data_IF_421809773935
#
_entry.id   IF_421809773935
#
_cell.length_a   1.000
_cell.length_b   1.000
_cell.length_c   1.000
_cell.angle_alpha   90.00
_cell.angle_beta   90.00
_cell.angle_gamma   90.00
#
_symmetry.space_group_name_H-M   'P 1'
#
loop_
_entity.id
_entity.type
_entity.pdbx_description
1 polymer ?
#
# COMPACT_ATOMS: atom_id res chain seq x y z
N UNK A 1 72.10 -27.44 -6.38
CA UNK A 1 71.74 -26.53 -7.05
C UNK A 1 70.58 -26.21 -7.38
N UNK A 2 70.04 -25.05 -7.75
CA UNK A 2 69.01 -24.08 -8.28
C UNK A 2 68.20 -24.80 -9.43
N UNK A 3 66.97 -24.85 -9.13
CA UNK A 3 65.70 -24.51 -10.63
C UNK A 3 64.03 -24.82 -9.54
N UNK A 4 63.72 -23.01 -9.47
CA UNK A 4 62.74 -22.54 -10.06
C UNK A 4 61.22 -23.03 -10.19
N UNK A 5 60.36 -22.86 -8.50
CA UNK A 5 59.29 -22.96 -8.59
C UNK A 5 58.78 -21.72 -8.68
N UNK A 6 57.75 -21.51 -10.20
CA UNK A 6 56.79 -20.41 -9.70
C UNK A 6 55.33 -20.31 -10.15
N UNK A 7 54.20 -19.74 -9.55
CA UNK A 7 52.99 -19.39 -9.59
C UNK A 7 52.13 -21.03 -9.39
N UNK A 8 51.29 -20.92 -8.54
CA UNK A 8 49.95 -20.28 -9.23
C UNK A 8 49.32 -20.76 -7.14
N UNK A 9 49.04 -19.70 -6.14
CA UNK A 9 48.50 -19.54 -4.92
C UNK A 9 47.51 -18.82 -5.67
N UNK A 10 45.88 -19.43 -6.34
CA UNK A 10 44.72 -19.53 -6.40
C UNK A 10 43.76 -19.88 -5.38
N UNK A 11 43.73 -19.74 -4.26
CA UNK A 11 43.07 -20.00 -3.08
C UNK A 11 41.65 -19.23 -3.38
N UNK A 12 40.71 -19.47 -4.40
CA UNK A 12 39.37 -19.40 -4.33
C UNK A 12 38.61 -19.29 -2.88
N UNK A 13 38.90 -18.44 -1.70
CA UNK A 13 38.00 -18.18 -0.85
C UNK A 13 36.76 -17.75 -1.31
N UNK A 14 35.56 -18.91 -1.66
CA UNK A 14 34.33 -18.35 -1.69
C UNK A 14 34.18 -17.48 -0.38
N UNK A 15 34.09 -16.15 -0.13
CA UNK A 15 33.84 -15.29 0.85
C UNK A 15 31.89 -15.33 0.22
N UNK A 16 31.25 -16.33 1.00
CA UNK A 16 30.07 -15.93 1.50
C UNK A 16 29.73 -15.23 1.93
N UNK A 17 29.58 -14.21 1.80
CA UNK A 17 29.61 -12.81 2.54
C UNK A 17 27.64 -12.69 2.41
N UNK A 18 27.55 -13.58 3.58
CA UNK A 18 26.09 -12.97 4.18
C UNK A 18 25.91 -12.14 4.29
N UNK A 19 25.71 -11.56 3.54
CA UNK A 19 24.52 -9.87 3.60
C UNK A 19 24.00 -10.23 4.96
N UNK A 20 24.16 -9.29 6.18
CA UNK A 20 23.33 -9.19 6.85
C UNK A 20 21.55 -8.92 6.34
N UNK A 21 21.12 -9.54 6.60
CA UNK A 21 19.68 -9.04 6.73
C UNK A 21 19.00 -8.01 7.46
N UNK A 22 18.56 -6.91 7.55
CA UNK A 22 18.05 -6.18 8.66
C UNK A 22 18.54 -5.25 8.83
N UNK A 23 18.63 -3.67 8.89
CA UNK A 23 18.54 -2.83 10.00
C UNK A 23 18.12 -1.25 8.77
N UNK A 24 16.59 -1.69 8.87
CA UNK A 24 15.85 -0.17 9.09
C UNK A 24 16.70 0.54 9.35
N UNK A 25 17.27 1.60 8.76
CA UNK A 25 18.49 3.19 8.82
C UNK A 25 18.90 3.13 10.20
N UNK A 26 19.93 2.85 10.53
CA UNK A 26 20.27 2.74 12.02
C UNK A 26 20.27 4.38 12.43
N UNK A 27 19.41 4.27 13.50
CA UNK A 27 18.81 5.10 14.80
C UNK A 27 19.75 5.37 15.40
N UNK A 28 20.47 7.20 15.26
CA UNK A 28 21.50 8.02 15.78
C UNK A 28 20.76 8.01 17.24
N UNK A 29 21.63 7.73 17.57
CA UNK A 29 21.66 8.01 19.44
C UNK A 29 21.24 9.37 20.11
N UNK A 30 20.06 10.18 20.77
CA UNK A 30 20.52 11.61 20.85
C UNK A 30 21.49 12.56 21.33
N UNK A 31 22.81 11.45 21.81
CA UNK A 31 23.53 12.25 21.93
C UNK A 31 24.89 12.51 20.63
N UNK A 32 24.44 11.93 19.72
CA UNK A 32 25.36 12.65 18.91
C UNK A 32 25.23 14.04 18.02
N UNK A 33 26.39 14.76 17.89
CA UNK A 33 25.95 15.67 17.11
C UNK A 33 26.85 15.58 15.09
N UNK A 34 25.99 16.69 14.40
CA UNK A 34 26.10 16.39 13.53
C UNK A 34 26.68 17.89 12.50
N UNK A 35 27.04 18.04 11.11
CA UNK A 35 27.63 19.72 10.96
C UNK A 35 28.51 20.32 12.05
N UNK A 36 28.87 21.19 10.94
CA UNK A 36 29.95 22.13 11.46
C UNK A 36 28.97 24.04 11.55
N UNK A 37 29.27 24.73 12.28
CA UNK A 37 29.24 26.00 12.66
C UNK A 37 28.53 26.22 14.22
N UNK A 38 28.42 27.80 14.07
CA UNK A 38 28.45 28.08 15.56
C UNK A 38 26.78 28.03 16.23
N UNK A 39 25.89 28.10 15.13
CA UNK A 39 24.60 27.79 15.04
C UNK A 39 23.54 26.10 15.58
N UNK A 40 23.30 25.53 17.20
CA UNK A 40 22.93 24.47 17.15
C UNK A 40 21.43 24.55 17.41
N UNK A 41 21.18 23.46 16.58
CA UNK A 41 19.37 23.00 16.36
C UNK A 41 19.32 21.77 17.00
N UNK A 42 18.50 21.83 18.03
CA UNK A 42 18.16 20.57 18.74
C UNK A 42 16.34 20.35 18.71
N UNK A 43 15.59 19.59 18.70
CA UNK A 43 14.26 19.66 18.90
C UNK A 43 13.61 18.87 19.94
N UNK A 44 12.74 18.96 20.48
CA UNK A 44 11.69 17.76 21.11
C UNK A 44 10.50 17.37 20.33
N UNK A 45 10.74 15.84 20.00
CA UNK A 45 9.78 15.29 19.84
C UNK A 45 8.54 15.08 20.56
N UNK A 46 7.27 15.64 20.12
CA UNK A 46 6.02 15.51 20.98
C UNK A 46 4.99 14.83 19.86
N UNK A 47 4.20 14.36 21.20
CA UNK A 47 2.73 13.49 20.96
C UNK A 47 2.20 14.81 20.32
N UNK A 48 1.30 14.77 18.95
CA UNK A 48 0.79 16.27 18.67
C UNK A 48 -0.77 16.29 19.38
N UNK A 49 -0.90 15.30 20.42
CA UNK A 49 -2.56 15.86 20.70
C UNK A 49 -1.92 16.02 22.51
N UNK A 50 -1.16 15.36 23.17
CA UNK A 50 -0.98 15.70 24.88
C UNK A 50 0.25 16.75 24.36
N UNK A 51 0.96 17.24 23.69
CA UNK A 51 1.92 18.19 23.40
C UNK A 51 3.27 17.06 24.39
N UNK A 52 3.21 16.21 25.09
CA UNK A 52 4.74 15.73 25.94
C UNK A 52 5.14 15.13 24.86
N UNK A 53 6.36 15.05 25.65
CA UNK A 53 7.69 14.31 24.63
C UNK A 53 7.73 13.39 24.88
N UNK A 54 8.06 12.83 23.59
CA UNK A 54 7.82 11.09 23.25
C UNK A 54 9.70 10.90 23.48
N UNK A 55 9.98 9.73 25.00
CA UNK A 55 10.93 9.47 24.64
C UNK A 55 11.33 8.45 24.19
N UNK A 56 12.62 8.01 23.52
CA UNK A 56 12.94 6.49 23.01
C UNK A 56 12.15 6.80 21.50
N UNK A 57 11.76 7.70 21.34
CA UNK A 57 10.73 7.55 19.82
C UNK A 57 12.24 7.68 18.87
N UNK A 58 11.60 6.93 17.83
CA UNK A 58 12.12 7.18 16.06
C UNK A 58 11.66 8.07 15.97
N UNK A 59 12.51 8.98 15.27
CA UNK A 59 12.52 10.29 14.26
C UNK A 59 12.90 10.21 12.42
N UNK A 60 12.75 11.07 12.04
CA UNK A 60 12.98 11.46 10.85
C UNK A 60 13.50 13.26 11.02
N UNK A 61 14.40 13.72 11.14
CA UNK A 61 14.64 15.48 10.74
C UNK A 61 14.95 15.32 9.82
N UNK A 62 14.85 16.07 8.71
CA UNK A 62 15.07 16.85 7.40
C UNK A 62 14.96 17.73 7.10
N UNK A 63 15.92 18.63 6.78
CA UNK A 63 16.26 20.09 6.36
C UNK A 63 16.22 20.24 4.61
N UNK A 64 15.15 20.95 4.29
CA UNK A 64 14.37 20.22 2.77
C UNK A 64 15.62 21.46 2.29
N UNK A 65 15.97 21.25 1.07
CA UNK A 65 17.49 21.68 0.61
C UNK A 65 18.93 22.11 0.80
N UNK A 66 19.07 21.35 2.04
CA UNK A 66 20.49 21.51 2.74
C UNK A 66 21.03 20.55 2.82
N UNK A 67 22.48 20.38 2.93
CA UNK A 67 23.69 19.71 2.92
C UNK A 67 24.00 19.67 4.10
N UNK A 68 24.25 19.11 5.33
CA UNK A 68 24.35 19.08 6.36
C UNK A 68 25.79 17.51 6.91
N UNK A 69 26.97 18.71 7.06
CA UNK A 69 28.24 18.26 7.02
C UNK A 69 28.63 16.98 7.82
N UNK A 70 29.05 15.46 7.48
CA UNK A 70 28.55 14.13 8.13
C UNK A 70 28.19 13.65 7.90
N UNK A 71 26.94 14.16 6.90
CA UNK A 71 25.62 12.69 6.00
C UNK A 71 25.40 13.15 5.00
N UNK A 72 25.30 11.77 4.48
CA UNK A 72 25.03 11.78 2.91
C UNK A 72 24.06 12.31 2.60
N UNK A 73 24.27 12.92 1.27
CA UNK A 73 22.43 13.85 0.60
C UNK A 73 21.57 12.47 0.33
N UNK A 74 20.25 12.63 0.40
CA UNK A 74 19.47 11.74 0.01
C UNK A 74 19.38 11.63 -1.41
N UNK A 75 19.03 10.49 -2.58
CA UNK A 75 19.42 10.31 -3.02
C UNK A 75 18.37 11.18 -4.63
N UNK A 76 17.33 11.44 -3.90
CA UNK A 76 15.94 12.17 -4.78
C UNK A 76 15.97 14.36 -4.54
N UNK A 77 17.21 14.79 -3.95
CA UNK A 77 17.23 15.85 -3.98
C UNK A 77 18.54 16.43 -3.54
N UNK A 78 19.13 16.29 -3.16
CA UNK A 78 20.45 17.11 -2.39
C UNK A 78 20.13 16.66 -0.82
N UNK A 79 19.12 16.77 -0.15
CA UNK A 79 18.85 17.17 1.23
C UNK A 79 19.51 16.07 2.43
N UNK A 80 19.72 16.61 3.25
CA UNK A 80 20.39 15.82 4.04
C UNK A 80 19.06 15.48 5.13
N UNK A 81 19.21 13.95 5.52
CA UNK A 81 18.11 12.93 5.97
C UNK A 81 19.07 12.66 7.55
N UNK A 82 18.35 12.68 8.69
CA UNK A 82 18.71 11.94 9.76
C UNK A 82 17.74 11.16 10.78
N UNK A 83 17.83 9.73 10.63
CA UNK A 83 16.98 9.12 11.64
C UNK A 83 17.81 9.36 12.88
N UNK A 84 17.13 9.08 13.91
CA UNK A 84 17.68 9.31 15.52
C UNK A 84 16.37 8.82 16.30
N UNK A 85 17.22 8.21 17.19
CA UNK A 85 16.23 7.91 19.01
C UNK A 85 16.09 9.28 19.60
N UNK A 86 14.89 9.59 20.11
CA UNK A 86 15.13 10.72 20.69
C UNK A 86 15.64 10.40 22.40
N UNK A 87 16.19 11.14 23.42
CA UNK A 87 16.49 11.11 24.78
C UNK A 87 14.62 10.76 25.48
N UNK A 88 15.27 10.80 26.91
CA UNK A 88 14.15 10.80 27.93
C UNK A 88 13.50 11.82 28.34
N UNK A 89 14.16 13.46 27.19
CA UNK A 89 13.30 14.00 27.68
C UNK A 89 12.56 14.56 26.11
N UNK A 90 12.55 13.15 25.20
CA UNK A 90 12.01 13.53 23.95
C UNK A 90 12.73 14.28 22.47
N UNK A 91 14.05 14.88 23.65
CA UNK A 91 15.05 15.48 22.63
C UNK A 91 16.07 14.77 21.44
N UNK A 92 16.36 15.35 20.56
CA UNK A 92 16.74 15.18 19.46
C UNK A 92 18.30 15.04 19.37
N UNK A 93 19.06 14.63 18.46
CA UNK A 93 20.63 14.92 17.91
C UNK A 93 20.77 16.03 17.97
N UNK A 94 21.95 16.77 18.15
CA UNK A 94 22.49 18.04 17.73
C UNK A 94 23.00 18.22 16.44
N UNK A 95 22.15 19.08 15.59
CA UNK A 95 22.98 19.32 14.40
C UNK A 95 23.89 20.89 14.40
N UNK A 96 24.85 20.97 14.23
CA UNK A 96 25.38 22.65 13.81
C UNK A 96 25.85 22.73 11.79
N UNK A 97 25.08 24.06 11.87
CA UNK A 97 25.14 25.06 10.63
C UNK A 97 25.87 25.80 11.24
N UNK A 98 26.31 26.57 9.58
CA UNK A 98 26.85 28.38 9.75
C UNK A 98 25.73 29.20 9.74
N UNK A 99 24.12 28.85 9.43
CA UNK A 99 23.28 30.01 9.88
C UNK A 99 22.27 29.37 10.53
N UNK A 100 21.27 29.90 11.23
CA UNK A 100 20.02 29.67 11.54
C UNK A 100 18.92 29.48 10.84
N UNK A 101 18.11 28.73 11.25
CA UNK A 101 17.42 28.10 9.90
C UNK A 101 15.88 28.08 11.47
N UNK A 102 15.07 28.77 10.45
CA UNK A 102 13.61 28.83 11.47
C UNK A 102 12.83 27.17 11.43
N UNK A 103 11.97 26.70 12.77
CA UNK A 103 11.54 26.08 12.85
C UNK A 103 10.94 25.48 11.57
N UNK A 104 9.99 26.56 10.73
CA UNK A 104 9.05 26.15 9.53
C UNK A 104 9.87 25.35 8.47
N UNK A 105 11.22 25.48 8.32
CA UNK A 105 12.04 25.37 7.65
C UNK A 105 12.43 23.61 7.94
N UNK A 106 12.32 23.33 8.61
CA UNK A 106 12.79 22.05 9.16
C UNK A 106 11.36 20.62 9.08
N UNK A 107 11.24 19.78 8.98
CA UNK A 107 10.47 18.60 8.95
C UNK A 107 10.75 17.51 9.95
N UNK A 108 10.43 18.08 11.44
CA UNK A 108 10.71 16.67 12.27
C UNK A 108 9.18 16.09 12.19
N UNK A 109 9.68 14.14 12.23
CA UNK A 109 8.49 13.57 12.03
C UNK A 109 9.00 12.53 12.47
N UNK A 110 7.46 11.66 13.75
CA UNK A 110 7.83 10.65 14.23
C UNK A 110 8.26 9.10 13.20
N UNK A 111 8.28 8.27 13.39
CA UNK A 111 8.69 6.88 12.73
C UNK A 111 8.20 6.00 12.99
N UNK A 112 6.88 5.13 12.19
CA UNK A 112 6.18 4.07 12.32
C UNK A 112 6.32 3.24 12.01
N UNK A 113 6.35 2.05 12.60
CA UNK A 113 6.67 1.04 11.53
C UNK A 113 8.09 -0.01 11.86
N UNK A 114 7.92 -1.01 10.55
CA UNK A 114 9.55 -1.62 10.59
C UNK A 114 10.02 -1.91 9.35
N UNK A 115 11.34 -1.57 8.53
CA UNK A 115 11.46 -1.71 7.00
C UNK A 115 12.40 -1.06 6.65
N UNK A 116 12.72 -1.51 5.32
CA UNK A 116 13.73 -0.53 4.19
C UNK A 116 13.15 0.50 3.86
N UNK A 117 12.10 0.31 3.19
CA UNK A 117 10.90 0.93 2.38
C UNK A 117 10.53 2.36 3.20
N UNK A 118 10.04 3.60 3.13
CA UNK A 118 9.30 4.12 3.63
C UNK A 118 9.41 6.15 3.32
N UNK A 119 8.04 6.37 3.68
CA UNK A 119 7.42 7.69 3.18
C UNK A 119 6.74 8.29 4.04
N UNK A 120 6.89 9.36 3.30
CA UNK A 120 5.37 10.82 4.26
C UNK A 120 4.87 11.16 3.07
N UNK A 121 3.40 11.42 3.85
CA UNK A 121 2.61 12.71 2.69
C UNK A 121 2.63 13.77 3.09
N UNK A 122 2.09 14.65 2.47
CA UNK A 122 2.10 15.83 2.91
C UNK A 122 0.15 16.14 2.13
N UNK A 123 -0.38 16.72 2.95
CA UNK A 123 -1.68 17.01 2.89
C UNK A 123 -1.59 18.55 2.81
N UNK A 124 -2.59 18.99 1.67
CA UNK A 124 -2.46 20.09 1.00
C UNK A 124 -3.75 20.10 1.23
N UNK A 125 -4.55 21.85 1.45
CA UNK A 125 -5.92 22.24 0.58
C UNK A 125 -5.87 22.36 -0.50
N UNK A 126 -6.82 21.94 -1.49
CA UNK A 126 -6.69 22.10 -3.17
C UNK A 126 -7.23 23.60 -3.43
N UNK A 127 -7.55 23.79 -2.43
CA UNK A 127 -8.70 25.56 -3.17
C UNK A 127 -7.70 26.59 -2.52
N UNK A 128 -6.74 26.06 -1.10
CA UNK A 128 -5.72 27.21 -1.01
C UNK A 128 -4.41 27.47 -1.11
N UNK A 129 -3.83 25.68 -1.50
CA UNK A 129 -2.41 25.53 -2.23
C UNK A 129 -1.94 25.35 0.03
N UNK A 130 -2.37 25.45 0.86
CA UNK A 130 -1.90 25.63 2.13
C UNK A 130 -1.58 24.49 2.32
N UNK A 131 -0.90 23.30 3.83
CA UNK A 131 -0.86 23.04 4.21
C UNK A 131 -1.94 22.56 5.32
N UNK A 132 -3.25 21.06 5.16
CA UNK A 132 -3.75 21.09 5.68
C UNK A 132 -3.59 20.12 7.38
N UNK A 133 -3.16 21.22 8.26
CA UNK A 133 -2.79 20.88 9.47
C UNK A 133 -4.18 20.62 10.56
N UNK A 134 -3.46 19.55 11.83
CA UNK A 134 -3.92 19.03 12.70
C UNK A 134 -5.10 18.08 12.63
N UNK A 135 -5.60 17.37 11.27
CA UNK A 135 -6.32 16.28 11.71
C UNK A 135 -5.95 15.04 11.72
N UNK A 136 -6.70 14.18 12.91
CA UNK A 136 -6.22 13.07 13.18
C UNK A 136 -6.36 12.00 11.82
N UNK A 137 -5.75 11.29 11.91
CA UNK A 137 -5.78 10.12 10.40
C UNK A 137 -5.54 8.41 10.65
N UNK A 138 -6.51 7.51 9.78
CA UNK A 138 -5.96 6.39 10.20
C UNK A 138 -5.41 5.61 8.83
N UNK A 139 -3.68 5.30 8.45
CA UNK A 139 -3.88 4.85 7.32
C UNK A 139 -3.38 3.60 7.45
N UNK A 140 -3.95 2.57 6.32
CA UNK A 140 -4.08 1.23 6.82
C UNK A 140 -2.34 0.92 5.35
N UNK A 141 -1.53 0.11 6.24
CA UNK A 141 -0.20 -0.15 5.60
C UNK A 141 -0.97 -1.56 5.10
N UNK A 142 -0.94 -1.62 3.77
CA UNK A 142 -1.73 -2.72 2.90
C UNK A 142 -1.33 -4.48 3.49
N UNK A 143 -1.67 -5.01 4.17
CA UNK A 143 -1.00 -6.62 4.09
C UNK A 143 -0.23 -6.22 5.47
N UNK A 144 0.31 -5.33 6.13
CA UNK A 144 0.92 -5.10 7.49
C UNK A 144 0.51 -4.44 8.82
N UNK A 145 0.50 -3.08 9.49
CA UNK A 145 -0.45 -2.63 10.52
C UNK A 145 -1.44 -1.27 10.01
N UNK A 146 -1.78 -0.79 11.01
CA UNK A 146 -2.42 0.49 10.86
C UNK A 146 -1.47 1.50 11.28
N UNK A 147 -2.16 2.27 10.87
CA UNK A 147 -0.96 3.26 11.14
C UNK A 147 -1.53 4.94 12.16
N UNK A 148 -1.92 5.39 13.08
CA UNK A 148 -2.21 6.53 13.56
C UNK A 148 -1.37 7.65 13.79
N UNK A 149 -1.73 8.93 13.22
CA UNK A 149 -1.24 9.86 13.33
C UNK A 149 -1.99 11.16 13.21
N UNK A 150 -1.27 12.08 13.39
CA UNK A 150 -1.78 13.77 13.34
C UNK A 150 -0.79 14.17 12.11
N UNK A 151 -1.71 14.70 11.02
CA UNK A 151 -0.94 16.20 10.40
C UNK A 151 -0.53 16.81 11.03
N UNK A 152 0.86 17.30 10.54
CA UNK A 152 1.44 18.67 11.62
C UNK A 152 1.32 19.84 10.86
N UNK A 153 1.57 21.40 11.81
CA UNK A 153 1.19 22.57 10.93
C UNK A 153 1.94 22.41 9.22
N UNK A 154 2.78 21.67 9.25
CA UNK A 154 3.56 21.58 7.80
C UNK A 154 2.51 20.83 7.05
N UNK A 155 1.89 20.38 7.12
CA UNK A 155 1.03 19.44 6.57
C UNK A 155 1.19 18.02 6.32
N UNK A 156 2.28 17.14 7.05
CA UNK A 156 3.31 16.18 6.93
C UNK A 156 3.16 15.33 8.01
N UNK A 157 2.80 14.02 7.70
CA UNK A 157 2.21 12.68 8.34
C UNK A 157 3.54 12.13 9.13
N UNK A 158 3.12 11.37 9.59
CA UNK A 158 4.07 10.50 10.19
C UNK A 158 5.13 9.79 9.05
N UNK A 159 6.00 9.42 9.04
CA UNK A 159 6.70 8.75 8.26
C UNK A 159 6.64 7.07 8.62
N UNK A 160 5.80 6.27 8.01
CA UNK A 160 6.11 5.20 7.61
C UNK A 160 6.87 4.03 7.08
N UNK A 161 7.28 3.16 7.76
CA UNK A 161 8.60 1.97 7.47
C UNK A 161 7.20 0.76 7.25
N UNK A 162 8.20 0.20 5.67
CA UNK A 162 7.44 -0.98 5.35
C UNK A 162 8.64 -2.05 5.05
N UNK A 163 8.67 -3.03 5.31
CA UNK A 163 9.31 -4.59 4.72
C UNK A 163 9.70 -4.70 3.34
N UNK A 164 8.02 -4.34 3.05
CA UNK A 164 8.10 -4.82 1.25
C UNK A 164 7.03 -3.25 0.33
N UNK A 165 7.50 -3.16 -0.47
CA UNK A 165 7.12 -1.99 -1.53
C UNK A 165 5.41 -2.46 -1.16
N UNK A 166 5.11 -1.60 -0.92
CA UNK A 166 3.59 -1.64 -0.49
C UNK A 166 3.03 -0.89 -1.02
N UNK A 167 0.87 -0.90 -1.26
CA UNK A 167 0.17 0.24 -1.28
C UNK A 167 0.20 0.78 -0.49
N UNK A 168 -0.77 2.25 -0.05
CA UNK A 168 -0.92 2.42 1.47
C UNK A 168 -2.73 2.84 0.79
N UNK A 169 -3.18 2.33 1.75
CA UNK A 169 -5.23 2.36 1.80
C UNK A 169 -5.21 3.68 2.67
N UNK A 170 -5.19 4.92 2.00
CA UNK A 170 -5.84 6.02 2.91
C UNK A 170 -7.51 5.91 3.06
N UNK A 171 -7.67 5.81 4.80
CA UNK A 171 -9.52 5.96 4.30
C UNK A 171 -9.47 7.28 5.02
N UNK A 172 -10.54 7.80 4.67
CA UNK A 172 -11.10 8.91 5.58
C UNK A 172 -11.59 8.40 6.61
N UNK A 173 -11.16 8.58 7.83
CA UNK A 173 -11.86 8.68 9.26
C UNK A 173 -11.15 9.85 9.92
N UNK A 174 -13.01 9.57 10.65
CA UNK A 174 -12.99 10.91 11.56
C UNK A 174 -12.77 10.66 12.98
N UNK A 175 -11.43 10.10 13.83
CA UNK A 175 -11.31 10.08 15.05
C UNK A 175 -11.76 10.96 15.86
N UNK A 176 -13.01 10.62 16.25
CA UNK A 176 -13.80 11.80 17.45
C UNK A 176 -13.47 11.31 18.82
N UNK A 177 -13.19 10.17 19.32
CA UNK A 177 -13.16 9.72 20.50
C UNK A 177 -12.21 9.74 21.73
N UNK A 178 -12.20 10.47 22.55
CA UNK A 178 -10.93 10.11 23.38
C UNK A 178 -9.97 9.15 23.64
N UNK A 179 -11.12 7.53 23.55
CA UNK A 179 -10.52 6.39 23.78
C UNK A 179 -9.34 6.33 22.39
N UNK A 180 -10.36 7.01 20.97
CA UNK A 180 -9.51 6.74 19.47
C UNK A 180 -8.00 7.42 19.56
N UNK A 181 -7.66 8.35 20.10
CA UNK A 181 -7.04 8.98 20.27
C UNK A 181 -5.53 8.27 21.39
N UNK A 182 -6.48 7.86 22.81
CA UNK A 182 -5.29 7.07 23.73
C UNK A 182 -5.23 6.04 22.79
N UNK A 183 -5.89 4.95 22.20
CA UNK A 183 -5.20 3.75 21.57
C UNK A 183 -4.57 3.94 20.65
N UNK A 184 -4.72 4.66 19.56
CA UNK A 184 -3.85 5.33 18.45
C UNK A 184 -2.17 5.91 19.29
N UNK A 185 -2.28 6.34 20.55
CA UNK A 185 -0.50 6.87 21.08
C UNK A 185 -0.04 5.84 21.81
N UNK A 186 -0.90 4.94 22.15
CA UNK A 186 -0.58 3.31 22.65
C UNK A 186 -0.83 2.53 21.64
N UNK A 187 -1.73 1.08 22.12
CA UNK A 187 -2.28 0.11 21.73
C UNK A 187 -0.94 0.51 20.01
N UNK A 188 -2.29 1.40 19.11
CA UNK A 188 -1.50 1.27 17.61
C UNK A 188 -0.75 1.45 17.25
N UNK A 189 -0.25 2.30 17.70
CA UNK A 189 1.20 2.76 17.57
C UNK A 189 1.90 1.46 17.84
N UNK A 190 2.06 0.51 19.41
CA UNK A 190 2.66 -0.51 19.61
C UNK A 190 2.18 -1.49 19.04
N UNK A 191 1.40 -1.74 18.37
CA UNK A 191 1.12 -2.85 17.50
C UNK A 191 1.93 -2.77 15.78
N UNK A 192 1.92 -1.22 15.56
CA UNK A 192 2.60 -0.93 14.25
C UNK A 192 4.22 -0.86 14.64
N UNK A 193 4.67 -0.37 15.47
CA UNK A 193 6.06 -0.75 15.48
C UNK A 193 7.00 -2.09 15.78
N UNK A 194 5.88 -3.13 16.28
CA UNK A 194 6.25 -4.62 17.03
C UNK A 194 5.78 -5.17 16.06
N UNK A 195 4.95 -5.28 15.21
CA UNK A 195 4.39 -5.73 13.94
C UNK A 195 5.38 -6.99 13.34
N UNK A 196 6.75 -6.81 13.76
CA UNK A 196 7.41 -8.34 13.40
C UNK A 196 8.56 -9.23 14.57
N UNK A 197 8.07 -8.01 15.60
CA UNK A 197 9.23 -8.58 16.41
C UNK A 197 9.21 -10.19 16.90
N UNK A 198 9.66 -11.09 17.67
CA UNK A 198 10.11 -12.48 17.74
C UNK A 198 9.23 -12.21 19.23
N UNK A 199 8.17 -13.37 18.54
CA UNK A 199 7.62 -13.55 20.02
C UNK A 199 6.40 -12.93 20.27
N UNK A 200 6.15 -12.23 19.70
CA UNK A 200 4.91 -10.95 19.86
C UNK A 200 3.72 -11.99 19.31
N UNK A 201 2.38 -11.71 19.65
CA UNK A 201 1.34 -12.13 18.91
C UNK A 201 1.27 -11.51 17.41
N UNK A 202 0.93 -12.79 16.49
CA UNK A 202 0.80 -11.84 15.04
C UNK A 202 -0.37 -10.64 15.00
N UNK A 203 -0.10 -9.99 14.05
CA UNK A 203 -0.93 -9.05 13.88
C UNK A 203 -2.94 -9.10 13.96
N UNK A 204 -3.24 -10.03 13.61
CA UNK A 204 -4.44 -10.11 14.07
C UNK A 204 -4.94 -10.31 15.19
N UNK A 205 -4.29 -11.31 15.97
CA UNK A 205 -4.39 -11.24 17.71
C UNK A 205 -4.17 -10.21 18.72
N UNK A 206 -3.12 -9.40 17.74
CA UNK A 206 -3.13 -8.15 18.58
C UNK A 206 -4.57 -6.91 18.49
N UNK A 207 -5.19 -7.00 17.47
CA UNK A 207 -5.72 -6.02 16.93
C UNK A 207 -7.17 -6.45 17.71
N UNK A 208 -7.83 -8.06 17.35
CA UNK A 208 -8.38 -8.35 18.61
C UNK A 208 -7.99 -8.36 19.60
N UNK A 209 -7.62 -8.53 20.36
CA UNK A 209 -6.71 -7.65 21.68
C UNK A 209 -7.05 -6.49 22.46
N UNK A 210 -7.34 -5.64 21.25
CA UNK A 210 -7.58 -4.11 21.06
C UNK A 210 -9.11 -4.11 21.52
N UNK A 211 -10.02 -4.76 20.54
CA UNK A 211 -11.17 -4.76 20.46
C UNK A 211 -11.67 -5.80 22.11
N UNK A 212 -11.46 -6.43 22.08
CA UNK A 212 -11.71 -7.62 23.29
C UNK A 212 -11.34 -6.55 24.38
N UNK A 213 -10.51 -5.25 24.84
CA UNK A 213 -10.28 -4.68 26.23
C UNK A 213 -10.88 -3.68 26.12
N UNK A 214 -10.58 -2.58 25.09
CA UNK A 214 -11.75 -1.27 25.10
C UNK A 214 -12.38 -1.08 24.01
N UNK A 215 -12.78 -1.75 23.02
CA UNK A 215 -13.49 -1.90 21.87
C UNK A 215 -15.02 -1.53 22.02
N UNK A 216 -15.60 -1.19 23.31
CA UNK A 216 -16.90 -0.57 23.68
C UNK A 216 -16.75 0.87 23.59
N UNK A 217 -15.03 1.53 24.49
CA UNK A 217 -15.05 2.95 24.37
C UNK A 217 -14.56 3.41 22.87
N UNK A 218 -14.31 2.62 22.19
CA UNK A 218 -13.64 3.05 20.78
C UNK A 218 -14.89 3.54 19.96
N UNK A 219 -14.55 4.53 19.09
CA UNK A 219 -14.97 5.73 18.49
C UNK A 219 -15.92 4.08 17.73
N UNK A 220 -16.92 4.23 16.38
CA UNK A 220 -17.23 3.03 15.51
C UNK A 220 -16.54 2.74 14.41
N UNK A 221 -16.04 4.41 14.19
CA UNK A 221 -15.11 4.27 12.25
C UNK A 221 -13.71 3.83 13.00
N UNK A 222 -13.36 3.87 14.33
CA UNK A 222 -11.64 3.05 14.51
C UNK A 222 -12.22 1.31 14.36
N UNK A 223 -13.32 1.02 15.44
CA UNK A 223 -13.56 -0.11 15.64
C UNK A 223 -14.04 -0.64 14.03
N UNK A 224 -14.38 -0.18 13.37
CA UNK A 224 -15.01 -0.95 11.78
C UNK A 224 -13.80 -0.57 11.00
N UNK A 225 -12.64 0.12 11.53
CA UNK A 225 -11.13 -0.28 10.41
C UNK A 225 -10.26 -1.29 11.12
N UNK A 226 -10.44 -1.57 12.20
CA UNK A 226 -9.50 -2.76 13.37
C UNK A 226 -10.02 -4.06 12.90
N UNK A 227 -11.50 -4.64 12.77
CA UNK A 227 -12.28 -4.98 11.90
C UNK A 227 -11.72 -5.38 10.67
N UNK A 228 -12.18 -4.42 9.71
CA UNK A 228 -11.54 -4.54 8.67
C UNK A 228 -10.19 -5.17 8.19
N UNK A 229 -9.11 -4.34 9.10
CA UNK A 229 -8.11 -4.98 8.95
C UNK A 229 -7.34 -6.15 9.48
N UNK A 230 -8.77 -6.99 10.09
CA UNK A 230 -8.39 -8.03 11.13
C UNK A 230 -8.85 -8.88 9.70
N UNK A 231 -9.92 -8.76 8.88
CA UNK A 231 -10.51 -9.22 7.50
C UNK A 231 -9.66 -9.22 6.55
N UNK A 232 -9.12 -8.24 6.27
CA UNK A 232 -7.87 -8.65 5.75
C UNK A 232 -6.45 -9.14 5.95
N UNK A 233 -6.41 -8.89 6.93
CA UNK A 233 -4.89 -10.08 7.33
C UNK A 233 -5.67 -11.44 7.15
N UNK A 234 -6.98 -12.10 7.66
CA UNK A 234 -7.65 -13.34 7.80
C UNK A 234 -7.50 -13.58 6.73
N UNK A 235 -7.93 -12.83 5.81
CA UNK A 235 -8.01 -12.80 3.66
C UNK A 235 -6.93 -13.76 3.23
N UNK A 236 -5.69 -12.32 3.63
CA UNK A 236 -4.58 -13.04 3.24
C UNK A 236 -3.53 -14.65 3.66
N UNK A 237 -4.22 -14.76 5.22
CA UNK A 237 -4.00 -16.05 5.62
C UNK A 237 -4.84 -17.35 5.19
N UNK A 238 -5.82 -16.79 4.32
CA UNK A 238 -7.38 -17.37 4.11
C UNK A 238 -7.92 -18.58 5.49
N UNK A 239 -7.98 -17.78 6.26
CA UNK A 239 -8.52 -18.49 7.37
C UNK A 239 -9.77 -17.77 7.87
N UNK A 240 -10.76 -18.53 7.28
CA UNK A 240 -12.11 -18.39 7.18
C UNK A 240 -12.51 -18.10 8.53
N UNK A 241 -12.32 -18.85 9.53
CA UNK A 241 -12.69 -18.79 10.92
C UNK A 241 -12.01 -17.21 11.61
N UNK A 242 -11.12 -16.82 11.23
CA UNK A 242 -10.92 -15.90 11.41
C UNK A 242 -11.35 -14.61 11.10
N UNK A 243 -11.94 -14.55 9.60
CA UNK A 243 -12.68 -13.69 8.94
C UNK A 243 -14.09 -13.85 9.45
N UNK A 244 -14.48 -14.89 9.99
CA UNK A 244 -16.14 -14.70 10.32
C UNK A 244 -16.38 -14.35 11.76
N UNK A 245 -14.93 -14.17 12.60
CA UNK A 245 -14.94 -13.58 14.24
C UNK A 245 -15.05 -11.99 13.66
N UNK A 246 -14.00 -11.78 12.84
CA UNK A 246 -13.44 -9.90 12.23
C UNK A 246 -15.04 -9.63 11.94
N UNK A 247 -15.54 -10.58 10.67
CA UNK A 247 -17.40 -9.53 10.60
C UNK A 247 -17.55 -9.66 11.43
N UNK A 248 -18.42 -10.36 12.37
CA UNK A 248 -19.08 -10.24 13.45
C UNK A 248 -18.88 -9.34 14.74
N UNK A 249 -17.75 -8.61 14.91
CA UNK A 249 -17.07 -7.42 15.77
C UNK A 249 -17.26 -6.44 14.71
N UNK A 250 -17.35 -6.00 13.58
CA UNK A 250 -17.30 -4.46 12.85
C UNK A 250 -18.47 -3.63 12.87
N UNK A 251 -19.46 -4.94 12.47
CA UNK A 251 -20.76 -3.42 12.21
C UNK A 251 -20.84 -2.36 11.23
N UNK A 252 -20.36 -2.72 10.66
CA UNK A 252 -19.93 -2.09 8.79
C UNK A 252 -20.89 -0.95 8.29
N UNK A 253 -20.40 0.48 7.80
CA UNK A 253 -21.17 1.15 7.64
C UNK A 253 -20.84 0.39 5.71
N UNK A 254 -22.08 1.29 5.29
CA UNK A 254 -22.22 0.87 3.35
C UNK A 254 -21.07 0.96 2.63
N UNK A 255 -20.21 1.83 3.04
CA UNK A 255 -18.82 1.35 2.14
C UNK A 255 -18.32 0.74 1.88
N UNK A 256 -17.97 0.54 3.61
CA UNK A 256 -17.33 -0.64 4.40
C UNK A 256 -16.73 -1.68 3.92
N UNK A 257 -18.51 -2.25 3.81
CA UNK A 257 -19.77 -3.15 3.29
C UNK A 257 -19.08 -3.92 2.25
N UNK A 258 -19.31 -2.55 1.33
CA UNK A 258 -18.74 -2.63 -0.27
C UNK A 258 -17.42 -3.66 -0.26
N UNK A 259 -16.42 -2.56 0.13
CA UNK A 259 -15.47 -2.54 -0.01
C UNK A 259 -14.72 -4.29 0.58
N UNK A 260 -15.71 -4.62 1.51
CA UNK A 260 -15.03 -5.62 2.62
C UNK A 260 -15.85 -7.08 1.64
N UNK A 261 -16.99 -7.10 1.18
CA UNK A 261 -17.42 -8.12 0.35
C UNK A 261 -16.70 -7.98 -0.89
N UNK A 262 -16.35 -7.02 -1.65
CA UNK A 262 -15.42 -6.97 -2.72
C UNK A 262 -13.80 -7.94 -2.58
N UNK A 263 -13.50 -7.33 -1.56
CA UNK A 263 -12.13 -8.11 -1.03
C UNK A 263 -11.98 -9.17 -0.89
N UNK A 264 -13.64 -10.02 -0.34
CA UNK A 264 -13.92 -11.38 0.19
C UNK A 264 -13.99 -11.83 -1.43
N UNK A 265 -14.82 -11.81 -2.15
CA UNK A 265 -15.44 -12.08 -3.35
C UNK A 265 -14.09 -12.39 -4.72
N UNK A 266 -13.07 -11.05 -4.23
CA UNK A 266 -11.35 -11.69 -4.97
C UNK A 266 -10.81 -12.22 -4.89
N UNK A 267 -10.94 -12.93 -3.43
CA UNK A 267 -10.19 -13.89 -2.66
C UNK A 267 -10.84 -15.45 -2.58
N UNK A 268 -12.26 -15.04 -3.26
CA UNK A 268 -12.86 -16.36 -3.44
C UNK A 268 -12.95 -16.90 -2.27
N UNK A 269 -13.11 -15.93 -0.84
CA UNK A 269 -13.62 -16.48 0.08
C UNK A 269 -15.18 -15.92 0.83
N UNK A 270 -15.78 -16.69 1.59
CA UNK A 270 -17.30 -16.52 2.21
C UNK A 270 -17.78 -15.53 1.29
N UNK A 271 -17.84 -15.86 -0.53
CA UNK A 271 -18.59 -15.06 -1.17
C UNK A 271 -20.16 -15.12 -0.79
N UNK A 272 -20.84 -16.21 -0.30
CA UNK A 272 -22.16 -15.68 -0.31
C UNK A 272 -22.56 -14.77 0.74
N UNK A 273 -21.65 -14.66 2.34
CA UNK A 273 -21.47 -13.28 3.26
C UNK A 273 -20.90 -11.96 2.24
N UNK A 274 -20.29 -11.89 1.79
CA UNK A 274 -19.58 -10.90 0.80
C UNK A 274 -20.93 -10.64 -0.54
N UNK A 275 -21.85 -11.09 -0.93
CA UNK A 275 -23.12 -11.15 -1.80
C UNK A 275 -23.60 -9.96 -0.49
N UNK A 276 -24.35 -10.78 0.50
CA UNK A 276 -24.76 -9.86 1.68
C UNK A 276 -24.42 -8.89 1.73
N UNK A 277 -23.15 -8.55 2.15
CA UNK A 277 -22.52 -7.45 2.36
C UNK A 277 -23.00 -6.24 1.10
N UNK A 278 -22.66 -6.55 -0.14
CA UNK A 278 -22.95 -5.95 -1.49
C UNK A 278 -24.43 -5.30 -1.35
N UNK A 279 -25.16 -6.50 -1.45
CA UNK A 279 -26.26 -6.36 -1.40
C UNK A 279 -27.01 -5.46 -0.50
N UNK A 280 -26.80 -5.42 0.94
CA UNK A 280 -27.39 -4.55 1.75
C UNK A 280 -26.69 -2.84 1.20
N UNK A 281 -25.52 -3.25 1.02
CA UNK A 281 -24.90 -1.48 0.32
C UNK A 281 -25.93 -1.14 -0.93
N UNK A 282 -26.45 -2.18 -2.03
CA UNK A 282 -27.16 -1.80 -2.92
C UNK A 282 -28.58 -1.24 -2.34
N UNK A 283 -28.91 -1.81 -1.25
CA UNK A 283 -30.23 -1.74 -0.56
C UNK A 283 -30.25 -0.20 -0.24
N UNK A 284 -29.16 -0.07 0.43
CA UNK A 284 -28.73 1.70 0.84
C UNK A 284 -28.71 3.07 -0.70
N UNK A 285 -28.32 2.09 -1.42
CA UNK A 285 -27.62 2.88 -2.67
C UNK A 285 -27.83 2.22 -4.28
N UNK A 286 -29.22 1.92 -4.39
CA UNK A 286 -28.92 1.26 -5.46
C UNK A 286 -28.65 1.90 -7.18
N UNK A 287 -28.05 2.39 -7.05
CA UNK A 287 -27.14 2.89 -8.39
C UNK A 287 -25.76 3.51 -8.19
N UNK A 288 -24.96 3.26 -7.00
CA UNK A 288 -23.86 3.13 -6.76
C UNK A 288 -22.88 2.43 -7.32
N UNK A 289 -22.21 2.42 -8.50
CA UNK A 289 -21.58 2.22 -9.44
C UNK A 289 -20.50 1.59 -9.14
N UNK A 290 -19.96 1.14 -7.80
CA UNK A 290 -18.59 0.56 -7.23
C UNK A 290 -19.76 -0.29 -6.83
N UNK A 291 -20.63 -0.30 -6.04
CA UNK A 291 -21.28 -1.95 -5.72
C UNK A 291 -22.12 -2.65 -6.65
N UNK A 292 -23.07 -1.93 -7.53
CA UNK A 292 -22.82 -2.46 -9.13
C UNK A 292 -21.87 -3.53 -9.39
N UNK A 293 -20.96 -3.02 -9.84
CA UNK A 293 -19.30 -3.97 -10.49
C UNK A 293 -19.52 -4.66 -8.86
N UNK A 294 -19.25 -4.42 -8.25
CA UNK A 294 -18.55 -5.77 -6.80
C UNK A 294 -20.13 -6.96 -7.13
N UNK A 295 -21.46 -6.38 -7.27
CA UNK A 295 -22.41 -7.61 -7.55
C UNK A 295 -22.03 -8.74 -8.35
N UNK A 296 -21.32 -7.27 -10.10
CA UNK A 296 -20.96 -8.07 -10.79
C UNK A 296 -20.04 -9.54 -10.73
N UNK A 297 -19.27 -8.79 -9.96
CA UNK A 297 -18.39 -9.62 -10.04
C UNK A 297 -17.83 -10.75 -9.36
N UNK A 298 -19.03 -10.80 -8.08
CA UNK A 298 -19.79 -11.86 -6.95
C UNK A 298 -20.19 -13.06 -7.83
N UNK A 299 -21.07 -12.84 -8.86
CA UNK A 299 -21.95 -13.62 -9.46
C UNK A 299 -21.27 -14.36 -10.46
N UNK A 300 -20.09 -13.99 -10.78
CA UNK A 300 -19.27 -14.34 -11.68
C UNK A 300 -18.43 -15.58 -11.14
N UNK A 301 -17.69 -15.10 -10.15
CA UNK A 301 -17.49 -16.00 -9.14
C UNK A 301 -18.55 -17.01 -8.62
N UNK A 302 -19.70 -17.21 -8.40
CA UNK A 302 -20.44 -17.95 -8.78
C UNK A 302 -20.89 -19.10 -9.84
N UNK A 303 -20.06 -18.30 -10.99
CA UNK A 303 -20.25 -19.05 -12.03
C UNK A 303 -21.96 -18.33 -12.68
N UNK A 304 -22.48 -17.26 -12.56
CA UNK A 304 -23.69 -16.36 -13.03
C UNK A 304 -23.27 -15.53 -14.28
N UNK A 305 -22.16 -15.50 -14.96
CA UNK A 305 -21.93 -15.18 -15.52
C UNK A 305 -22.71 -14.19 -16.31
N UNK A 306 -23.84 -14.62 -17.43
CA UNK A 306 -24.43 -14.04 -17.88
C UNK A 306 -25.11 -12.44 -16.68
N UNK A 307 -25.59 -12.95 -15.42
CA UNK A 307 -26.17 -12.21 -14.76
C UNK A 307 -25.21 -11.40 -14.37
N UNK A 308 -24.30 -11.78 -14.58
CA UNK A 308 -22.59 -10.29 -14.05
C UNK A 308 -22.85 -9.81 -15.20
N UNK A 309 -22.75 -9.76 -16.23
CA UNK A 309 -22.71 -8.61 -17.72
C UNK A 309 -23.94 -7.65 -17.43
N UNK A 310 -25.12 -8.13 -16.60
CA UNK A 310 -26.57 -7.10 -16.97
C UNK A 310 -25.84 -6.36 -15.54
N UNK A 311 -25.08 -6.48 -14.76
CA UNK A 311 -24.95 -5.35 -13.11
C UNK A 311 -23.60 -4.72 -13.76
N UNK A 312 -22.50 -5.10 -14.64
CA UNK A 312 -21.34 -4.46 -14.95
C UNK A 312 -22.01 -3.46 -15.98
N UNK A 313 -22.96 -3.88 -17.39
CA UNK A 313 -23.74 -3.22 -18.08
C UNK A 313 -24.03 -1.69 -17.25
N UNK A 314 -24.67 -2.00 -16.25
CA UNK A 314 -25.79 -1.18 -15.39
C UNK A 314 -24.20 -0.06 -14.28
N UNK A 315 -23.56 -0.42 -13.93
CA UNK A 315 -22.46 -0.10 -13.79
C UNK A 315 -21.48 0.93 -14.17
N UNK A 316 -21.02 0.47 -15.78
CA UNK A 316 -20.75 1.36 -16.69
C UNK A 316 -21.82 2.19 -17.05
N UNK A 317 -22.78 2.11 -17.14
CA UNK A 317 -23.44 2.78 -18.00
C UNK A 317 -24.01 4.41 -16.68
N UNK A 318 -23.48 4.03 -15.54
CA UNK A 318 -23.69 5.12 -14.54
C UNK A 318 -22.21 6.02 -14.73
N UNK A 319 -21.09 5.21 -14.55
CA UNK A 319 -19.95 5.88 -14.31
C UNK A 319 -19.69 6.85 -15.97
N UNK A 320 -20.17 5.86 -17.16
CA UNK A 320 -20.31 7.04 -18.48
C UNK A 320 -20.57 8.30 -18.77
N UNK A 321 -21.81 8.23 -17.25
CA UNK A 321 -22.85 9.49 -17.33
C UNK A 321 -22.18 10.91 -16.82
N UNK A 322 -21.02 9.90 -15.41
CA UNK A 322 -20.66 10.69 -14.65
C UNK A 322 -19.16 11.35 -15.26
N UNK A 323 -18.64 10.93 -16.41
CA UNK A 323 -17.93 11.41 -17.31
C UNK A 323 -16.39 11.10 -16.68
N UNK A 324 -15.69 11.89 -17.35
CA UNK A 324 -14.07 11.37 -17.45
C UNK A 324 -13.33 12.74 -16.81
N UNK A 325 -13.68 13.08 -15.99
CA UNK A 325 -13.43 14.39 -15.69
C UNK A 325 -12.86 14.25 -13.78
N UNK A 326 -13.12 13.25 -12.91
CA UNK A 326 -12.33 12.67 -12.07
C UNK A 326 -11.72 11.28 -12.56
N UNK A 327 -10.16 11.57 -11.78
CA UNK A 327 -9.63 10.44 -11.84
C UNK A 327 -10.34 9.09 -11.10
N UNK A 328 -10.94 9.08 -10.12
CA UNK A 328 -11.70 7.48 -9.33
C UNK A 328 -12.61 7.34 -10.24
N UNK A 329 -13.39 7.83 -10.64
CA UNK A 329 -14.27 8.11 -11.94
C UNK A 329 -13.68 6.85 -12.97
N UNK A 330 -12.51 7.41 -13.33
CA UNK A 330 -12.33 7.06 -15.00
C UNK A 330 -11.79 5.53 -14.75
N UNK A 331 -11.03 5.67 -13.21
CA UNK A 331 -10.35 4.47 -12.76
C UNK A 331 -11.39 2.86 -12.44
N UNK A 332 -12.54 3.44 -11.86
CA UNK A 332 -13.55 2.58 -11.74
C UNK A 332 -13.99 2.28 -13.05
N UNK A 333 -14.23 2.87 -13.83
CA UNK A 333 -14.99 2.75 -15.08
C UNK A 333 -14.19 1.62 -16.04
N UNK A 334 -13.05 2.23 -16.03
CA UNK A 334 -12.21 1.11 -16.87
C UNK A 334 -12.38 -0.31 -16.12
N UNK A 335 -11.91 -0.27 -14.67
CA UNK A 335 -11.95 -1.53 -13.83
C UNK A 335 -12.83 -2.64 -14.56
N UNK A 336 -14.38 -1.83 -14.40
CA UNK A 336 -16.28 -2.40 -14.73
C UNK A 336 -15.58 -2.95 -16.43
N UNK A 337 -15.02 -1.91 -16.97
CA UNK A 337 -15.08 -2.65 -18.33
C UNK A 337 -13.87 -3.83 -18.28
N UNK A 338 -13.15 -3.55 -17.95
CA UNK A 338 -11.84 -4.65 -17.77
C UNK A 338 -13.00 -6.46 -16.97
N UNK A 339 -13.64 -5.95 -15.64
CA UNK A 339 -14.31 -7.46 -15.63
C UNK A 339 -15.15 -7.92 -16.35
N UNK A 340 -16.29 -6.69 -17.23
CA UNK A 340 -17.08 -7.31 -18.09
C UNK A 340 -16.41 -7.80 -19.45
N UNK A 341 -15.33 -7.61 -19.86
CA UNK A 341 -14.07 -8.00 -20.47
C UNK A 341 -13.81 -9.61 -20.15
N UNK A 342 -13.52 -9.61 -18.82
CA UNK A 342 -12.97 -11.18 -18.53
C UNK A 342 -14.27 -11.91 -18.62
N UNK A 343 -15.26 -11.56 -18.16
CA UNK A 343 -16.89 -12.28 -18.11
C UNK A 343 -16.86 -13.37 -19.43
N UNK A 344 -16.95 -11.78 -20.26
CA UNK A 344 -17.20 -12.19 -22.13
C UNK A 344 -16.54 -12.91 -22.34
N UNK A 345 -14.78 -12.64 -22.13
CA UNK A 345 -13.54 -13.86 -22.56
C UNK A 345 -13.56 -15.00 -22.45
N UNK A 346 -13.98 -15.52 -20.77
CA UNK A 346 -14.43 -16.89 -19.96
C UNK A 346 -15.60 -17.35 -21.32
N UNK A 347 -16.73 -17.04 -21.49
CA UNK A 347 -18.41 -16.95 -22.42
C UNK A 347 -17.56 -17.17 -23.55
N UNK A 348 -16.33 -16.90 -24.46
CA UNK A 348 -15.95 -17.28 -25.83
C UNK A 348 -16.50 -16.26 -26.60
N UNK A 349 -16.83 -15.10 -25.87
CA UNK A 349 -17.58 -13.51 -26.85
C UNK A 349 -16.11 -13.02 -27.04
N UNK A 350 -14.74 -13.50 -27.73
CA UNK A 350 -13.80 -12.58 -27.55
C UNK A 350 -13.65 -11.50 -28.21
N UNK A 351 -14.49 -11.38 -29.48
CA UNK A 351 -14.37 -9.79 -29.76
C UNK A 351 -14.79 -9.10 -29.26
N UNK A 352 -16.12 -9.17 -28.49
CA UNK A 352 -16.61 -8.08 -27.16
C UNK A 352 -15.80 -7.74 -26.32
N UNK A 353 -14.99 -9.17 -25.72
CA UNK A 353 -14.69 -8.63 -24.20
C UNK A 353 -12.92 -7.89 -25.02
N UNK A 354 -12.63 -8.11 -26.21
CA UNK A 354 -11.37 -7.08 -26.86
C UNK A 354 -12.00 -6.03 -26.97
N UNK A 355 -13.05 -5.28 -26.82
CA UNK A 355 -13.53 -4.20 -27.11
C UNK A 355 -13.82 -3.46 -25.86
N UNK A 356 -14.42 -4.55 -24.74
CA UNK A 356 -14.32 -3.59 -23.82
C UNK A 356 -12.87 -3.27 -23.11
N UNK A 357 -12.09 -4.15 -23.32
CA UNK A 357 -10.52 -3.87 -22.78
C UNK A 357 -10.14 -2.73 -24.04
N UNK A 358 -10.15 -2.70 -24.84
CA UNK A 358 -9.73 -1.20 -25.38
C UNK A 358 -10.11 -0.43 -25.10
N UNK A 359 -11.79 -0.30 -24.88
CA UNK A 359 -12.46 1.03 -24.09
C UNK A 359 -11.75 1.27 -23.17
N UNK A 360 -11.86 -0.19 -21.58
CA UNK A 360 -10.66 0.71 -20.44
C UNK A 360 -9.75 1.00 -20.81
N UNK A 361 -8.87 0.25 -21.88
CA UNK A 361 -7.09 1.36 -22.13
C UNK A 361 -7.06 2.69 -22.40
N UNK A 362 -8.58 3.00 -23.19
CA UNK A 362 -9.08 4.03 -23.80
C UNK A 362 -9.13 5.27 -22.40
N UNK A 363 -10.32 4.49 -21.71
CA UNK A 363 -10.42 5.85 -20.44
C UNK A 363 -9.40 5.72 -19.75
N UNK A 364 -8.63 4.80 -19.11
CA UNK A 364 -7.50 5.15 -17.88
C UNK A 364 -6.46 3.91 -18.48
N UNK A 365 -5.32 4.77 -19.13
CA UNK A 365 -3.94 3.86 -20.11
C UNK A 365 -3.35 3.25 -18.95
N UNK A 366 -3.22 3.79 -17.98
CA UNK A 366 -2.42 3.24 -16.83
C UNK A 366 -3.13 1.94 -15.37
N UNK A 367 -4.56 1.80 -16.43
CA UNK A 367 -5.44 0.89 -15.11
C UNK A 367 -5.18 -0.64 -14.94
N UNK A 368 -4.25 -0.66 -13.53
CA UNK A 368 -3.63 -1.78 -12.93
C UNK A 368 -4.51 -3.11 -13.22
N UNK A 369 -5.56 -3.29 -13.02
CA UNK A 369 -6.26 -4.34 -13.36
C UNK A 369 -6.27 -4.52 -14.56
N UNK A 370 -6.79 -3.80 -15.32
CA UNK A 370 -6.58 -4.26 -16.81
C UNK A 370 -5.13 -5.05 -17.21
N UNK A 371 -4.27 -4.24 -16.76
CA UNK A 371 -3.07 -5.01 -17.15
C UNK A 371 -3.11 -6.29 -16.43
N UNK A 372 -3.32 -6.84 -15.47
CA UNK A 372 -3.13 -7.74 -14.78
C UNK A 372 -4.11 -8.79 -15.32
N UNK A 373 -5.34 -8.20 -15.88
CA UNK A 373 -6.34 -9.26 -16.19
C UNK A 373 -5.87 -9.69 -17.90
N UNK A 374 -5.30 -8.73 -18.59
CA UNK A 374 -4.95 -9.01 -20.36
C UNK A 374 -3.53 -9.90 -20.17
N UNK A 375 -2.61 -10.08 -19.04
CA UNK A 375 -1.36 -10.84 -18.85
C UNK A 375 -1.93 -12.08 -18.49
N UNK A 376 -2.82 -12.20 -17.44
CA UNK A 376 -3.69 -13.62 -16.90
C UNK A 376 -4.03 -14.41 -18.40
N UNK A 377 -4.77 -13.54 -18.60
CA UNK A 377 -5.80 -14.33 -20.52
C UNK A 377 -5.12 -14.59 -21.16
N UNK A 378 -3.83 -13.59 -21.19
CA UNK A 378 -2.64 -13.81 -22.43
C UNK A 378 -3.67 -13.07 -23.72
N UNK A 379 -4.10 -12.34 -23.36
CA UNK A 379 -5.12 -11.20 -24.37
C UNK A 379 -3.77 -10.56 -25.47
N UNK A 380 -3.36 -10.45 -26.07
CA UNK A 380 -2.17 -9.68 -27.04
C UNK A 380 -1.64 -10.30 -27.30
N UNK A 381 -0.83 -11.45 -27.02
CA UNK A 381 0.18 -12.34 -27.41
C UNK A 381 -0.69 -12.88 -28.87
N UNK A 382 -0.50 -13.22 -30.14
CA UNK A 382 -0.02 -13.48 -31.10
C UNK A 382 -0.42 -15.77 -30.80
N UNK A 383 -1.44 -16.11 -31.44
CA UNK A 383 -1.31 -17.43 -31.14
C UNK A 383 -0.19 -18.31 -31.82
N UNK A 384 0.68 -17.51 -32.56
CA UNK A 384 1.72 -18.09 -33.41
C UNK A 384 3.16 -18.65 -32.96
N UNK A 385 2.65 -19.61 -31.71
CA UNK A 385 4.34 -20.51 -31.45
C UNK A 385 4.06 -21.53 -31.74
N UNK A 386 3.12 -22.42 -32.57
CA UNK A 386 2.96 -23.74 -32.40
C UNK A 386 3.95 -24.19 -33.89
N UNK A 387 4.81 -24.76 -33.46
CA UNK A 387 5.86 -24.83 -34.78
C UNK A 387 5.24 -25.28 -36.04
N UNK A 388 5.33 -25.00 -37.40
CA UNK A 388 5.31 -25.07 -38.67
C UNK A 388 6.30 -26.47 -38.98
N UNK A 389 5.62 -27.86 -39.05
CA UNK A 389 6.43 -28.79 -39.84
C UNK A 389 6.98 -28.59 -40.91
N UNK A 390 8.71 -29.17 -40.81
CA UNK A 390 9.47 -28.49 -42.21
C UNK A 390 8.70 -29.05 -43.21
N UNK A 391 9.23 -28.33 -43.65
CA UNK A 391 8.84 -28.22 -45.52
C UNK A 391 10.35 -29.25 -46.05
N UNK A 392 10.24 -30.44 -46.39
CA UNK A 392 11.22 -31.27 -46.84
C UNK A 392 11.70 -30.77 -48.36
N UNK A 393 12.75 -30.47 -48.44
CA UNK A 393 13.60 -29.79 -50.00
C UNK A 393 13.35 -31.42 -50.52
N UNK A 394 12.26 -31.60 -51.75
CA UNK A 394 12.59 -32.91 -52.71
C UNK A 394 12.57 -32.08 -53.92
N UNK A 395 13.95 -32.36 -54.45
CA UNK A 395 14.31 -31.64 -55.77
C UNK A 395 14.97 -32.65 -56.73
N UNK A 396 13.63 -32.78 -57.87
CA UNK A 396 13.89 -33.76 -58.79
C UNK A 396 14.04 -32.97 -59.76
N UNK A 397 14.70 -32.52 -60.90
CA UNK A 397 15.64 -33.42 -61.76
C UNK A 397 14.51 -33.58 -63.04
N UNK A 398 14.76 -32.79 -63.89
CA UNK A 398 15.16 -32.47 -65.62
C UNK A 398 15.60 -31.89 -66.35
N UNK A 399 17.11 -31.93 -66.79
CA UNK A 399 17.09 -32.49 -68.41
C UNK A 399 16.67 -31.63 -69.62
N UNK A 400 17.48 -31.26 -70.32
CA UNK A 400 18.53 -31.68 -71.36
C UNK A 400 19.30 -30.55 -71.77
N UNK A 401 20.20 -31.24 -72.22
CA UNK A 401 21.62 -30.40 -73.38
C UNK A 401 21.44 -30.73 -74.54
N UNK A 402 21.82 -29.70 -75.70
CA UNK A 402 22.06 -30.00 -76.93
C UNK A 402 22.22 -28.64 -77.91
N UNK A 403 23.29 -28.40 -78.32
CA UNK A 403 23.72 -27.74 -79.35
C UNK A 403 23.20 -26.10 -79.72
#
# INVERSE_FOLDING_TARGET
MTFRLLAALAAAALSCAVLPAAHARTYVPPTASFGNGPYVHRFVLRDPVTHRPLPNARYRLLLPGHAIAGLPPHQAGGDSVVFGTTDAAGRTVRIRLPARYPESQWALQPVVGEGDSGGTFQVIDEDTGRPYGHYPYVLDVTGEYLVCGRIDANGYTVFVQSNVDRKLRLRRTVLRAPADTDWCAGPGTDIANHAGDPGTPDLYTQYLGSLVADGRHLGRALREQIAAKMIALAIAERDEGRIDTALDAGNFSGDLLNGIGYDLVNAGLKIDRAMAMIDARLAQSPDDPYALDSKGWALHRLGRDDEALTWFDRSIAILAKEGDADKDVREAHATGLTHKGEVLWKLGRADNARDAFAQARKIQPDNADLEETLKRLNVGASPDGAASPGTSSTSGTSGTSGT
#
